data_IF_725488010550
#
_entry.id   IF_725488010550
#
_cell.length_a   1.000
_cell.length_b   1.000
_cell.length_c   1.000
_cell.angle_alpha   90.00
_cell.angle_beta   90.00
_cell.angle_gamma   90.00
#
_symmetry.space_group_name_H-M   'P 1'
#
loop_
_entity.id
_entity.type
_entity.pdbx_description
1 polymer ?
#
# COMPACT_ATOMS: atom_id res chain seq x y z
N UNK A 1 18.45 31.71 4.27
CA UNK A 1 17.85 30.46 4.77
C UNK A 1 18.67 29.16 3.68
N UNK A 2 18.99 27.87 4.61
CA UNK A 2 19.81 26.92 4.43
C UNK A 2 18.51 25.81 4.69
N UNK A 3 18.25 25.64 3.19
CA UNK A 3 17.35 24.11 3.35
C UNK A 3 17.71 22.81 2.85
N UNK A 4 18.01 21.75 3.80
CA UNK A 4 18.79 20.48 3.36
C UNK A 4 17.47 19.51 2.89
N UNK A 5 17.56 18.96 1.81
CA UNK A 5 16.48 17.94 1.49
C UNK A 5 17.33 16.47 1.53
N UNK A 6 16.93 16.17 2.84
CA UNK A 6 17.32 14.27 3.59
C UNK A 6 16.88 13.38 2.68
N UNK A 7 17.54 12.73 1.48
CA UNK A 7 16.93 11.70 0.67
C UNK A 7 16.74 12.09 -0.42
N UNK A 8 17.31 11.66 -1.69
CA UNK A 8 17.12 12.42 -2.83
C UNK A 8 16.65 11.24 -4.26
N UNK A 9 15.71 10.34 -3.81
CA UNK A 9 14.45 9.47 -4.63
C UNK A 9 12.99 10.56 -5.14
N UNK A 10 12.33 9.91 -5.48
CA UNK A 10 11.09 10.33 -6.48
C UNK A 10 10.66 11.29 -5.54
N UNK A 11 10.47 11.17 -3.67
CA UNK A 11 9.88 12.03 -3.07
C UNK A 11 10.79 13.61 -2.57
N UNK A 12 12.19 12.92 -2.81
CA UNK A 12 13.26 14.25 -2.86
C UNK A 12 13.08 15.33 -3.91
N UNK A 13 13.07 14.55 -5.06
CA UNK A 13 12.92 15.07 -5.92
C UNK A 13 11.49 16.77 -5.88
N UNK A 14 10.73 15.92 -6.04
CA UNK A 14 9.77 16.70 -5.61
C UNK A 14 9.06 17.70 -4.37
N UNK A 15 9.97 17.12 -3.22
CA UNK A 15 10.43 18.02 -2.06
C UNK A 15 11.18 19.33 -2.90
N UNK A 16 12.61 19.45 -3.78
CA UNK A 16 13.29 19.83 -4.52
C UNK A 16 12.29 21.36 -5.01
N UNK A 17 11.40 20.28 -5.68
CA UNK A 17 10.40 20.97 -6.72
C UNK A 17 9.86 22.25 -5.71
N UNK A 18 9.07 21.72 -4.64
CA UNK A 18 8.32 22.08 -3.67
C UNK A 18 9.30 23.17 -3.11
N UNK A 19 10.00 23.19 -2.79
CA UNK A 19 11.12 23.84 -2.00
C UNK A 19 11.65 25.31 -2.67
N UNK A 20 11.77 25.05 -4.32
CA UNK A 20 12.55 25.92 -4.94
C UNK A 20 11.44 27.05 -5.67
N UNK A 21 9.53 26.46 -5.37
CA UNK A 21 8.64 27.25 -5.42
C UNK A 21 8.73 28.59 -4.01
N UNK A 22 8.41 27.69 -3.11
CA UNK A 22 8.40 28.08 -1.87
C UNK A 22 9.29 28.79 -1.07
N UNK A 23 10.84 28.65 -1.35
CA UNK A 23 11.70 29.45 -0.80
C UNK A 23 12.90 30.08 -1.53
N UNK A 24 12.51 30.26 -2.96
CA UNK A 24 13.04 30.69 -3.99
C UNK A 24 14.11 31.57 -4.12
N UNK A 25 14.94 32.23 -2.84
CA UNK A 25 15.85 32.18 -2.06
C UNK A 25 16.77 31.29 -1.32
N UNK A 26 16.13 30.14 -1.04
CA UNK A 26 17.12 29.20 0.46
C UNK A 26 17.63 28.85 -0.80
N UNK A 27 19.06 28.64 0.09
CA UNK A 27 20.33 27.68 -0.49
C UNK A 27 19.97 26.33 -0.45
N UNK A 28 19.98 25.66 -0.90
CA UNK A 28 19.37 24.46 -1.22
C UNK A 28 20.61 23.24 -1.34
N UNK A 29 20.71 22.28 -0.39
CA UNK A 29 21.64 21.40 -0.18
C UNK A 29 20.64 19.83 -0.73
N UNK A 30 21.38 19.09 -1.26
CA UNK A 30 20.72 17.61 -0.98
C UNK A 30 21.89 16.86 -0.28
N UNK A 31 21.20 16.01 0.73
CA UNK A 31 21.93 14.61 1.31
C UNK A 31 21.67 13.27 0.66
N UNK A 32 22.12 12.50 0.60
CA UNK A 32 22.11 11.32 0.16
C UNK A 32 22.73 10.37 0.54
N UNK A 33 22.99 9.03 0.80
CA UNK A 33 23.67 8.11 1.51
C UNK A 33 24.03 7.57 -0.32
N UNK A 34 23.50 7.39 -1.14
CA UNK A 34 24.16 7.12 -2.51
C UNK A 34 24.43 8.21 -3.29
N UNK A 35 25.42 7.46 -4.39
CA UNK A 35 25.50 8.83 -5.08
C UNK A 35 24.56 9.98 -6.04
N UNK A 36 24.23 10.73 -6.17
CA UNK A 36 23.38 11.42 -7.45
C UNK A 36 23.99 11.90 -8.49
N UNK A 37 23.66 11.43 -9.55
CA UNK A 37 24.19 11.13 -10.78
C UNK A 37 23.29 12.31 -11.55
N UNK A 38 22.14 13.00 -11.06
CA UNK A 38 21.84 14.27 -12.03
C UNK A 38 21.04 15.23 -10.86
N UNK A 39 22.17 15.91 -11.13
CA UNK A 39 21.77 17.32 -9.32
C UNK A 39 21.00 18.19 -10.18
N UNK A 40 20.15 18.99 -9.76
CA UNK A 40 19.34 19.61 -10.32
C UNK A 40 19.94 21.09 -10.30
N UNK A 41 19.52 22.01 -11.10
CA UNK A 41 20.27 23.50 -11.17
C UNK A 41 20.29 24.00 -9.90
N UNK A 42 20.84 25.38 -9.78
CA UNK A 42 20.84 26.10 -8.25
C UNK A 42 20.99 24.87 -6.80
N UNK A 43 21.29 24.01 -6.75
CA UNK A 43 21.48 23.14 -5.34
C UNK A 43 23.03 23.81 -5.47
N UNK A 44 23.49 24.13 -3.82
CA UNK A 44 24.64 25.02 -3.77
C UNK A 44 25.79 23.61 -3.45
N UNK A 45 25.22 22.80 -2.30
CA UNK A 45 26.08 21.88 -2.08
C UNK A 45 25.51 20.46 -2.26
N UNK A 46 25.83 18.79 -2.18
CA UNK A 46 25.91 17.60 -2.44
C UNK A 46 26.78 16.98 -1.56
N UNK A 47 26.01 16.70 -0.48
CA UNK A 47 26.47 15.30 0.47
C UNK A 47 25.81 14.12 0.29
N UNK A 48 27.03 13.42 -0.02
CA UNK A 48 27.04 11.95 -0.47
C UNK A 48 28.11 10.94 0.29
N UNK A 49 27.03 9.82 0.46
CA UNK A 49 28.11 8.59 1.58
C UNK A 49 27.37 7.94 2.95
N UNK A 50 28.04 7.31 3.57
CA UNK A 50 27.06 6.45 4.77
C UNK A 50 26.74 8.29 6.03
N UNK A 51 27.35 8.60 6.04
CA UNK A 51 27.47 9.92 7.31
C UNK A 51 27.17 11.06 6.33
N UNK A 52 25.93 10.76 5.01
CA UNK A 52 25.70 12.44 4.58
C UNK A 52 24.58 13.04 5.31
N UNK A 53 24.31 12.24 6.44
CA UNK A 53 22.82 13.10 7.21
C UNK A 53 23.06 13.16 8.24
N UNK A 54 24.37 13.09 8.46
CA UNK A 54 25.08 12.98 10.20
C UNK A 54 26.07 14.53 10.20
N UNK A 55 25.77 15.46 8.62
CA UNK A 55 26.54 16.49 8.69
C UNK A 55 25.71 17.57 8.35
N UNK A 56 24.79 17.39 9.13
CA UNK A 56 23.70 18.66 8.48
C UNK A 56 23.90 19.92 9.92
N UNK A 57 24.61 20.13 10.62
CA UNK A 57 24.58 20.79 11.86
C UNK A 57 24.57 22.34 11.31
N UNK A 58 24.55 22.88 10.16
CA UNK A 58 24.00 24.28 10.14
C UNK A 58 23.07 24.79 9.13
N UNK A 59 22.23 23.63 8.85
CA UNK A 59 20.81 23.56 8.01
C UNK A 59 19.89 24.37 9.31
N UNK A 60 19.08 25.41 8.38
CA UNK A 60 18.13 25.89 9.14
C UNK A 60 16.48 25.11 9.51
N UNK A 61 16.50 23.87 8.42
CA UNK A 61 15.39 23.22 7.95
C UNK A 61 16.13 22.03 7.39
N UNK A 62 15.75 20.61 8.23
CA UNK A 62 15.88 19.70 7.16
C UNK A 62 14.82 18.96 7.09
N UNK A 63 14.89 19.13 5.39
CA UNK A 63 13.61 18.32 5.32
C UNK A 63 13.92 16.69 4.56
N UNK A 64 13.24 15.93 5.55
CA UNK A 64 13.45 14.60 5.47
C UNK A 64 12.35 13.28 4.49
N UNK A 65 12.87 13.12 3.98
CA UNK A 65 11.73 12.18 3.11
C UNK A 65 11.59 10.77 3.70
N UNK A 66 10.63 10.02 3.64
CA UNK A 66 10.18 9.12 4.48
C UNK A 66 11.34 7.79 4.43
N UNK A 67 11.72 8.01 3.66
CA UNK A 67 12.95 5.75 3.49
C UNK A 67 13.97 6.58 4.46
N UNK A 68 13.84 7.76 4.98
CA UNK A 68 15.05 8.00 6.09
C UNK A 68 14.35 8.38 7.24
N UNK A 69 14.91 7.33 8.27
CA UNK A 69 14.59 7.52 9.66
C UNK A 69 14.50 8.80 10.72
N UNK A 70 13.98 9.41 11.10
CA UNK A 70 14.34 10.57 12.06
C UNK A 70 15.25 10.74 12.72
N UNK A 71 15.72 9.83 13.01
CA UNK A 71 17.26 9.41 14.58
C UNK A 71 18.49 9.66 13.89
N UNK A 72 18.53 9.06 12.56
CA UNK A 72 19.61 9.46 11.27
C UNK A 72 20.09 10.68 11.11
N UNK A 73 19.18 11.69 11.49
CA UNK A 73 19.73 13.26 11.28
C UNK A 73 20.14 13.77 12.59
N UNK A 74 21.44 14.42 12.31
CA UNK A 74 22.35 15.23 13.01
C UNK A 74 22.05 16.50 12.45
N UNK A 75 21.21 17.75 13.20
CA UNK A 75 21.24 18.81 12.78
C UNK A 75 21.21 19.71 14.04
N UNK A 76 21.40 20.72 14.33
CA UNK A 76 21.38 22.01 14.97
C UNK A 76 19.58 22.63 14.70
N UNK A 77 19.22 22.56 13.31
CA UNK A 77 17.61 23.19 12.71
C UNK A 77 17.01 22.23 12.92
N UNK A 78 15.96 22.56 12.34
CA UNK A 78 14.70 22.28 12.31
C UNK A 78 14.68 20.83 11.35
N UNK A 79 13.81 19.58 11.98
CA UNK A 79 14.16 18.46 11.35
C UNK A 79 12.41 18.80 10.94
N UNK A 80 12.01 18.78 9.46
CA UNK A 80 10.48 18.27 9.34
C UNK A 80 10.55 17.85 7.69
N UNK A 81 9.43 16.80 7.84
CA UNK A 81 9.05 15.96 6.63
C UNK A 81 7.97 16.51 5.73
N UNK A 82 8.32 15.96 4.46
CA UNK A 82 7.25 15.96 3.21
C UNK A 82 6.06 15.69 4.30
N UNK A 83 5.66 14.79 4.65
CA UNK A 83 4.27 14.32 5.33
C UNK A 83 3.89 15.56 6.20
N UNK A 84 4.45 16.43 6.69
CA UNK A 84 4.38 17.53 7.53
C UNK A 84 4.06 18.34 6.95
N UNK A 85 5.00 18.93 6.04
CA UNK A 85 4.74 19.86 5.69
C UNK A 85 3.15 20.16 4.27
N UNK A 86 3.14 19.01 3.49
CA UNK A 86 1.81 18.47 3.25
C UNK A 86 0.52 18.95 3.97
N UNK A 87 0.62 17.99 5.30
CA UNK A 87 -0.58 18.27 5.87
C UNK A 87 -0.73 19.89 6.63
N UNK A 88 0.40 20.47 6.54
CA UNK A 88 0.11 21.67 7.16
C UNK A 88 -0.28 23.09 6.08
N UNK A 89 0.30 22.57 4.88
CA UNK A 89 -0.35 23.22 3.44
C UNK A 89 -1.39 22.89 2.52
N UNK A 90 -2.29 21.98 3.02
CA UNK A 90 -3.23 21.07 2.17
C UNK A 90 -4.07 22.16 2.44
N UNK A 91 -4.81 22.77 1.68
CA UNK A 91 -6.61 23.59 2.05
C UNK A 91 -7.82 22.36 1.68
N UNK A 92 -7.61 21.36 1.49
CA UNK A 92 -8.22 20.23 1.28
C UNK A 92 -8.53 19.37 2.54
N UNK A 93 -10.24 18.76 2.85
CA UNK A 93 -9.83 17.65 3.71
C UNK A 93 -9.06 16.60 3.77
N UNK A 94 -8.74 15.57 4.35
CA UNK A 94 -7.80 14.88 4.16
C UNK A 94 -8.67 13.44 4.70
N UNK A 95 -8.54 12.32 4.32
CA UNK A 95 -8.65 10.99 4.66
C UNK A 95 -7.76 10.22 4.15
N UNK A 96 -6.96 9.84 5.44
CA UNK A 96 -5.49 8.85 5.80
C UNK A 96 -5.86 7.70 5.56
N UNK A 97 -4.85 6.74 5.04
CA UNK A 97 -5.34 5.19 5.14
C UNK A 97 -3.73 4.63 5.40
N UNK A 98 -4.00 4.27 6.37
CA UNK A 98 -2.39 3.45 7.14
C UNK A 98 -2.94 1.78 7.34
N UNK A 99 -2.05 1.07 7.33
CA UNK A 99 -1.73 -0.55 7.70
C UNK A 99 -0.59 -1.09 7.76
N UNK A 100 -0.86 -2.64 7.48
CA UNK A 100 0.85 -3.53 7.11
C UNK A 100 -0.01 -3.81 5.48
N UNK A 101 -1.44 -4.22 5.43
CA UNK A 101 -1.72 -4.66 4.40
C UNK A 101 -2.84 -3.91 4.07
N UNK A 102 -3.59 -3.65 2.71
CA UNK A 102 -4.71 -2.92 2.49
C UNK A 102 -4.61 -2.05 1.99
N UNK A 103 -3.54 -0.84 2.15
CA UNK A 103 -3.92 0.43 2.03
C UNK A 103 -4.33 0.79 0.46
N UNK A 104 -3.59 0.36 -0.15
CA UNK A 104 -3.51 0.52 -1.71
C UNK A 104 -5.20 0.98 -1.76
N UNK A 105 -5.14 -0.76 -2.12
CA UNK A 105 -7.07 -1.15 -2.51
C UNK A 105 -7.70 0.02 -1.49
N UNK A 106 -7.98 0.33 -0.51
CA UNK A 106 -8.98 0.68 0.42
C UNK A 106 -8.78 2.34 -0.11
N UNK A 107 -7.28 2.77 -0.38
CA UNK A 107 -7.73 4.14 -1.10
C UNK A 107 -7.95 4.49 -2.13
N UNK A 108 -7.82 3.63 -3.21
CA UNK A 108 -8.19 3.51 -4.38
C UNK A 108 -9.88 3.48 -4.68
N UNK A 109 -10.40 2.17 -3.50
CA UNK A 109 -11.70 2.20 -3.20
C UNK A 109 -12.50 3.74 -2.86
N UNK A 110 -12.09 4.00 -2.36
CA UNK A 110 -12.56 5.42 -1.21
C UNK A 110 -12.60 6.48 -2.57
N UNK A 111 -11.42 6.50 -3.64
CA UNK A 111 -11.12 7.78 -3.80
C UNK A 111 -12.33 7.78 -5.51
N UNK A 112 -12.48 6.39 -5.66
CA UNK A 112 -13.26 5.56 -6.55
C UNK A 112 -14.69 5.92 -6.10
N UNK A 113 -14.74 6.30 -5.52
CA UNK A 113 -16.59 6.26 -4.53
C UNK A 113 -17.05 7.60 -4.70
N UNK A 114 -15.74 8.05 -4.25
CA UNK A 114 -15.95 9.78 -4.14
C UNK A 114 -15.87 10.52 -5.51
N UNK A 115 -15.15 9.84 -6.30
CA UNK A 115 -15.56 10.25 -8.26
C UNK A 115 -16.92 10.06 -8.51
N UNK A 116 -17.27 8.75 -7.97
CA UNK A 116 -18.63 8.59 -8.59
C UNK A 116 -19.50 9.34 -7.80
N UNK A 117 -19.45 9.75 -6.89
CA UNK A 117 -20.07 11.20 -6.00
C UNK A 117 -20.16 12.16 -6.64
N UNK A 118 -18.99 12.72 -7.59
CA UNK A 118 -19.01 14.02 -8.40
C UNK A 118 -17.78 14.87 -7.37
N UNK A 119 -17.25 14.67 -6.68
CA UNK A 119 -15.99 14.83 -6.05
C UNK A 119 -14.36 14.92 -6.79
N UNK A 120 -13.96 15.93 -6.97
CA UNK A 120 -12.32 16.12 -7.29
C UNK A 120 -11.58 15.21 -5.82
N UNK A 121 -10.82 14.20 -6.58
CA UNK A 121 -10.00 13.67 -5.93
C UNK A 121 -8.63 13.57 -6.22
N UNK A 122 -7.90 13.62 -5.31
CA UNK A 122 -6.46 13.83 -5.48
C UNK A 122 -5.69 12.44 -4.59
N UNK A 123 -5.58 11.54 -5.18
CA UNK A 123 -4.87 10.52 -4.30
C UNK A 123 -3.04 10.85 -4.79
N UNK A 124 -2.71 10.65 -3.31
CA UNK A 124 -1.42 11.03 -3.28
C UNK A 124 -0.40 9.53 -1.91
N UNK A 125 0.74 9.72 -1.58
CA UNK A 125 1.50 8.86 -0.81
C UNK A 125 2.32 7.77 -1.75
N UNK A 126 1.88 6.88 -0.49
CA UNK A 126 3.04 5.93 -1.36
C UNK A 126 2.48 5.16 -2.61
N UNK A 127 1.38 5.28 -3.31
CA UNK A 127 0.96 4.88 -4.74
C UNK A 127 -0.13 6.62 -5.06
N UNK A 128 0.22 6.48 -6.26
CA UNK A 128 -0.27 8.11 -6.67
C UNK A 128 1.02 8.49 -6.73
N UNK A 129 1.03 9.59 -6.64
CA UNK A 129 2.09 10.69 -7.09
C UNK A 129 2.63 11.53 -5.49
N UNK A 130 3.86 11.84 -5.21
CA UNK A 130 4.27 12.23 -4.53
C UNK A 130 3.71 13.63 -3.64
N UNK A 131 3.25 13.63 -2.54
CA UNK A 131 1.97 14.58 -1.98
C UNK A 131 2.79 16.04 -2.21
N UNK A 132 3.61 16.62 -2.38
CA UNK A 132 4.24 17.56 -2.07
C UNK A 132 3.88 18.20 -3.70
N UNK A 133 4.21 17.43 -4.81
CA UNK A 133 4.34 17.28 -6.26
C UNK A 133 2.59 17.83 -6.48
N UNK A 134 1.42 17.41 -5.56
CA UNK A 134 -0.09 17.34 -6.30
C UNK A 134 -0.14 19.19 -5.35
N UNK A 135 0.08 19.70 -4.02
CA UNK A 135 0.18 20.48 -3.40
C UNK A 135 -0.79 21.73 -4.17
N UNK A 136 -0.08 22.02 -5.05
CA UNK A 136 -0.68 23.56 -5.52
C UNK A 136 -1.53 23.09 -6.62
N UNK A 137 -2.32 22.03 -6.72
CA UNK A 137 -3.07 21.39 -7.72
C UNK A 137 -4.81 21.19 -7.26
N UNK A 138 -4.22 21.19 -5.55
CA UNK A 138 -5.39 20.48 -4.61
C UNK A 138 -6.07 22.31 -4.50
N UNK A 139 -7.43 22.33 -4.00
CA UNK A 139 -8.38 23.47 -4.26
C UNK A 139 -9.31 23.44 -2.91
N UNK A 140 -9.80 23.64 -1.79
CA UNK A 140 -10.51 23.50 -0.85
C UNK A 140 -12.02 22.93 -1.06
N UNK A 141 -11.94 22.63 -1.75
CA UNK A 141 -13.44 21.85 -2.23
C UNK A 141 -13.24 20.45 -2.87
N UNK A 142 -11.71 20.45 -2.92
CA UNK A 142 -11.44 18.76 -3.34
C UNK A 142 -11.27 17.91 -2.29
N UNK A 143 -10.68 16.97 -2.14
CA UNK A 143 -10.60 15.57 -1.56
C UNK A 143 -9.32 15.01 -1.57
N UNK A 144 -8.21 14.78 -0.28
CA UNK A 144 -7.54 13.99 -0.78
C UNK A 144 -7.78 12.82 0.43
N UNK A 145 -6.93 11.82 -0.48
CA UNK A 145 -6.90 10.48 -0.04
C UNK A 145 -5.43 9.89 0.13
N UNK A 146 -5.40 9.63 1.19
CA UNK A 146 -3.62 10.17 1.25
C UNK A 146 -3.18 7.97 1.88
N UNK A 147 -2.27 7.84 1.12
CA UNK A 147 -1.84 6.44 1.74
C UNK A 147 -0.48 6.60 2.57
N UNK A 148 -0.72 6.40 3.81
CA UNK A 148 0.23 6.75 4.87
C UNK A 148 1.37 5.12 5.09
N UNK A 149 2.28 5.42 4.95
CA UNK A 149 3.18 4.49 5.63
C UNK A 149 3.96 4.86 6.88
N UNK A 150 4.17 3.56 7.47
CA UNK A 150 4.70 3.96 8.92
C UNK A 150 6.08 4.90 8.82
N UNK A 151 6.93 5.11 7.62
CA UNK A 151 8.02 5.67 7.69
C UNK A 151 7.32 7.56 6.90
N UNK A 152 6.08 7.80 6.39
CA UNK A 152 5.29 8.88 6.57
C UNK A 152 5.16 9.47 8.31
N UNK A 153 4.08 8.16 8.55
CA UNK A 153 4.12 8.56 10.24
C UNK A 153 5.02 8.86 11.12
N UNK A 154 5.92 8.27 11.18
CA UNK A 154 7.33 8.46 12.04
C UNK A 154 7.29 9.81 12.98
N UNK A 155 7.13 11.14 12.37
CA UNK A 155 7.19 11.80 12.83
C UNK A 155 6.08 12.71 12.46
N UNK A 156 4.84 12.63 12.13
CA UNK A 156 4.13 13.27 11.92
C UNK A 156 3.46 13.89 12.63
N UNK A 157 3.22 15.31 13.21
CA UNK A 157 2.81 15.96 13.96
C UNK A 157 1.47 16.75 13.88
N UNK A 158 0.49 15.56 12.59
CA UNK A 158 -0.54 16.20 12.26
C UNK A 158 -1.73 15.07 11.64
N UNK A 159 -2.52 14.90 11.90
CA UNK A 159 -3.56 13.68 11.42
C UNK A 159 -4.69 14.25 10.68
N UNK A 160 -5.08 12.96 9.68
CA UNK A 160 -5.87 13.34 8.66
C UNK A 160 -7.04 13.76 9.61
N UNK A 161 -8.46 14.37 8.70
CA UNK A 161 -9.56 14.18 9.43
C UNK A 161 -10.55 13.22 9.50
N UNK A 162 -10.24 12.03 8.96
CA UNK A 162 -10.28 10.73 8.62
C UNK A 162 -9.60 9.56 8.70
N UNK A 163 -8.93 9.24 9.82
CA UNK A 163 -7.87 8.45 9.58
C UNK A 163 -8.70 6.71 9.67
N UNK A 164 -8.33 5.84 8.69
CA UNK A 164 -8.16 4.84 8.81
C UNK A 164 -6.99 3.34 9.21
N UNK A 165 -7.12 2.88 10.34
CA UNK A 165 -6.46 1.79 10.82
C UNK A 165 -7.22 0.79 9.91
N UNK A 166 -6.37 -0.12 9.29
CA UNK A 166 -6.60 -1.23 8.89
C UNK A 166 -5.52 -2.50 9.31
N UNK A 167 -5.71 -3.96 9.25
CA UNK A 167 -4.75 -4.84 9.95
C UNK A 167 -3.41 -4.21 9.87
N UNK A 168 -2.55 -4.26 11.17
CA UNK A 168 -1.57 -4.16 11.81
C UNK A 168 -0.94 -5.40 11.93
N UNK A 169 0.21 -6.17 11.59
CA UNK A 169 1.08 -7.23 11.70
C UNK A 169 2.47 -6.45 11.66
N UNK A 170 3.14 -7.86 11.89
CA UNK A 170 5.08 -7.34 11.83
C UNK A 170 5.01 -7.32 10.21
N UNK A 171 5.94 -5.99 9.79
CA UNK A 171 6.75 -5.92 8.47
C UNK A 171 7.73 -4.98 9.13
N UNK A 172 8.75 -4.52 7.39
CA UNK A 172 9.69 -3.59 7.61
C UNK A 172 10.86 -3.63 9.41
N UNK A 173 11.01 -4.38 10.28
CA UNK A 173 11.39 -4.77 11.62
C UNK A 173 12.96 -4.60 11.36
N UNK A 174 13.51 -4.73 9.77
CA UNK A 174 14.89 -4.45 8.96
C UNK A 174 15.09 -2.66 9.43
N UNK A 175 14.02 -2.03 9.51
CA UNK A 175 14.16 -0.59 9.05
C UNK A 175 13.45 0.17 10.32
N UNK A 176 12.63 -0.79 11.31
CA UNK A 176 11.90 0.15 12.37
C UNK A 176 12.80 -0.47 13.43
N UNK A 177 13.07 0.17 14.62
CA UNK A 177 14.03 -0.21 15.82
C UNK A 177 13.13 -1.61 16.62
N UNK A 178 12.26 -2.25 16.42
CA UNK A 178 11.04 -3.21 16.63
C UNK A 178 9.49 -2.96 16.52
N UNK A 179 8.52 -4.25 16.56
CA UNK A 179 7.69 -3.95 16.63
C UNK A 179 6.80 -2.92 17.00
N UNK A 180 7.03 -2.63 18.47
CA UNK A 180 6.26 -1.67 19.06
C UNK A 180 6.73 -0.29 18.77
N UNK A 181 7.76 0.01 17.87
CA UNK A 181 8.34 1.47 17.73
C UNK A 181 7.17 1.30 16.01
N UNK A 182 7.14 0.47 15.36
CA UNK A 182 6.35 0.63 13.95
C UNK A 182 5.05 0.79 14.11
N UNK A 183 4.43 0.57 15.68
CA UNK A 183 3.02 0.80 15.79
C UNK A 183 2.80 2.02 16.08
N UNK A 184 3.54 2.08 17.05
CA UNK A 184 4.02 3.73 17.49
C UNK A 184 3.74 4.74 16.50
N UNK A 185 4.42 4.61 15.17
CA UNK A 185 4.64 5.35 14.50
C UNK A 185 3.55 5.73 13.32
N UNK A 186 3.12 4.19 12.90
CA UNK A 186 1.55 4.40 12.47
C UNK A 186 0.52 4.79 13.25
N UNK A 187 0.63 5.36 15.09
CA UNK A 187 -0.06 5.91 15.74
C UNK A 187 -0.89 7.71 15.31
N UNK A 188 0.75 7.97 14.95
CA UNK A 188 0.65 9.46 14.73
C UNK A 188 -0.84 9.76 13.44
N UNK A 189 -0.99 8.58 12.71
CA UNK A 189 -2.35 8.77 11.78
C UNK A 189 -3.74 9.34 13.05
N UNK A 190 -3.63 9.06 14.29
CA UNK A 190 -4.54 9.15 15.19
C UNK A 190 -4.29 10.06 15.96
N UNK A 191 -3.16 10.33 16.62
CA UNK A 191 -2.33 10.69 17.81
C UNK A 191 -3.02 12.28 17.58
N UNK A 192 -2.42 13.19 16.91
CA UNK A 192 -3.16 14.38 16.37
C UNK A 192 -4.54 15.00 15.97
N UNK A 193 -5.35 14.02 15.97
CA UNK A 193 -6.74 13.95 15.56
C UNK A 193 -7.43 14.75 16.76
N UNK A 194 -8.12 16.10 16.25
CA UNK A 194 -9.22 17.07 16.73
C UNK A 194 -10.78 16.64 17.39
N UNK A 195 -11.09 17.98 18.26
CA UNK A 195 -12.50 17.48 17.70
C UNK A 195 -13.00 17.68 16.39
N UNK A 196 -13.91 16.71 15.83
CA UNK A 196 -14.40 17.01 14.78
C UNK A 196 -13.95 16.20 13.85
N UNK A 197 -12.55 15.40 14.16
CA UNK A 197 -12.19 14.27 13.19
C UNK A 197 -12.86 12.71 13.55
N UNK A 198 -12.53 11.87 12.34
CA UNK A 198 -12.99 10.58 12.58
C UNK A 198 -11.87 9.19 12.87
N UNK A 199 -11.52 8.50 13.49
CA UNK A 199 -11.12 7.05 13.60
C UNK A 199 -12.20 6.34 13.17
N UNK A 200 -11.27 5.22 11.37
CA UNK A 200 -11.97 4.72 11.90
C UNK A 200 -11.38 3.24 11.82
N UNK A 201 -11.10 2.24 12.28
CA UNK A 201 -10.08 0.95 12.59
C UNK A 201 -10.68 -0.52 12.83
N UNK A 202 -9.80 -1.26 12.32
CA UNK A 202 -9.76 -3.12 12.42
C UNK A 202 -10.32 -3.78 13.55
N UNK A 203 -11.87 -4.42 13.12
CA UNK A 203 -12.76 -4.88 14.38
C UNK A 203 -11.94 -5.51 15.18
N UNK A 204 -11.11 -6.69 14.71
CA UNK A 204 -10.27 -7.93 15.71
C UNK A 204 -8.92 -7.63 15.64
N UNK A 205 -8.24 -6.31 15.25
CA UNK A 205 -6.89 -6.42 15.15
C UNK A 205 -6.24 -5.17 16.79
N UNK A 206 -5.38 -6.15 17.57
CA UNK A 206 -5.32 -5.28 18.38
C UNK A 206 -4.34 -4.18 18.87
N UNK A 207 -3.94 -4.42 17.53
CA UNK A 207 -2.57 -2.70 17.50
C UNK A 207 -3.06 -1.63 16.72
N UNK A 208 -4.79 -1.96 15.42
CA UNK A 208 -5.56 -1.03 15.13
C UNK A 208 -6.07 -0.44 16.48
N UNK A 209 -6.51 -1.26 17.11
CA UNK A 209 -7.44 -0.41 18.70
C UNK A 209 -6.53 0.19 19.40
N UNK A 210 -5.52 -0.35 19.56
CA UNK A 210 -4.12 0.34 19.88
C UNK A 210 -3.93 2.18 19.48
N UNK A 211 -3.86 1.88 18.81
CA UNK A 211 -3.63 2.86 17.68
C UNK A 211 -5.05 4.08 17.43
N UNK A 212 -5.90 3.24 17.72
CA UNK A 212 -7.77 4.08 17.63
C UNK A 212 -7.98 5.01 19.12
N UNK A 213 -6.62 4.32 20.01
CA UNK A 213 -6.90 4.62 21.48
C UNK A 213 -5.81 5.81 21.77
N UNK A 214 -4.85 6.20 21.03
CA UNK A 214 -3.52 7.18 20.72
C UNK A 214 -4.08 8.55 20.64
N UNK A 215 -4.60 8.97 21.68
CA UNK A 215 -4.78 10.58 21.31
C UNK A 215 -3.39 11.82 22.03
N UNK A 216 -3.32 12.67 21.92
CA UNK A 216 -2.94 13.52 22.96
C UNK A 216 -3.26 13.54 24.19
N UNK A 217 -2.76 14.00 24.96
CA UNK A 217 -3.33 14.00 26.49
C UNK A 217 -4.32 15.50 26.82
N UNK A 218 -4.32 16.62 25.91
CA UNK A 218 -5.08 17.33 26.29
C UNK A 218 -6.69 17.03 25.59
N UNK A 219 -5.93 16.54 24.10
CA UNK A 219 -7.27 16.39 23.84
C UNK A 219 -8.30 15.03 23.86
N UNK A 220 -7.64 14.13 24.69
CA UNK A 220 -8.03 12.61 25.09
C UNK A 220 -8.70 13.02 26.42
N UNK A 221 -8.43 14.46 27.55
CA UNK A 221 -8.64 15.01 28.74
C UNK A 221 -9.81 15.70 28.40
N UNK A 222 -10.42 16.03 26.78
CA UNK A 222 -11.41 16.99 26.55
C UNK A 222 -10.85 18.24 26.84
N UNK A 223 -9.69 18.49 27.17
CA UNK A 223 -8.98 20.44 27.21
C UNK A 223 -9.67 20.98 26.17
N UNK A 224 -9.53 20.84 24.62
CA UNK A 224 -9.84 21.41 23.28
C UNK A 224 -11.38 21.05 23.10
N UNK A 225 -12.57 20.02 24.00
CA UNK A 225 -13.41 20.02 22.96
C UNK A 225 -13.55 18.03 23.28
N UNK A 226 -14.71 17.74 22.89
CA UNK A 226 -15.35 16.16 22.97
C UNK A 226 -14.13 15.60 22.16
N UNK A 227 -13.51 14.57 22.56
CA UNK A 227 -12.24 13.86 21.83
C UNK A 227 -13.30 13.13 20.67
N UNK A 228 -12.05 13.00 19.36
CA UNK A 228 -12.54 12.54 18.24
C UNK A 228 -13.31 11.02 18.82
N UNK A 229 -14.38 10.66 17.51
CA UNK A 229 -14.37 9.30 18.21
C UNK A 229 -13.46 7.95 17.22
N UNK A 230 -13.70 6.64 17.54
CA UNK A 230 -13.41 5.64 16.69
C UNK A 230 -14.04 4.60 16.75
N UNK A 231 -14.12 4.23 15.60
CA UNK A 231 -15.05 3.02 15.22
C UNK A 231 -14.34 2.03 14.12
N UNK A 232 -15.17 0.98 14.92
CA UNK A 232 -14.72 -0.58 13.84
C UNK A 232 -15.47 -0.18 12.75
N UNK A 233 -15.08 -0.89 11.70
CA UNK A 233 -15.72 -1.11 10.59
C UNK A 233 -15.86 -2.90 10.94
N UNK A 234 -16.50 -3.41 9.86
CA UNK A 234 -17.00 -4.60 9.62
C UNK A 234 -17.87 -5.37 10.91
N UNK A 235 -18.43 -4.08 11.55
CA UNK A 235 -19.14 -4.84 12.89
C UNK A 235 -20.64 -3.70 12.94
N UNK A 236 -21.78 -4.45 12.93
CA UNK A 236 -22.73 -3.44 13.16
C UNK A 236 -22.75 -3.05 14.28
N UNK A 237 -22.02 -2.96 15.34
CA UNK A 237 -22.03 -2.48 16.74
C UNK A 237 -21.81 -0.87 16.94
N UNK A 238 -20.76 -0.20 15.90
CA UNK A 238 -19.98 0.73 15.98
C UNK A 238 -21.10 2.01 14.79
N UNK A 239 -22.05 1.70 14.16
CA UNK A 239 -22.91 2.36 12.99
C UNK A 239 -21.78 2.86 11.73
N UNK A 240 -20.73 1.80 11.45
CA UNK A 240 -19.87 1.46 10.99
C UNK A 240 -20.57 1.01 9.78
N UNK A 241 -19.60 0.82 8.48
CA UNK A 241 -20.18 -0.57 7.32
C UNK A 241 -19.75 -1.91 7.67
N UNK A 242 -20.76 -2.84 7.97
CA UNK A 242 -20.82 -4.30 7.76
C UNK A 242 -21.00 -4.65 6.73
N UNK A 243 -21.01 -6.53 6.82
CA UNK A 243 -21.37 -7.41 5.47
C UNK A 243 -22.86 -7.76 6.15
N UNK A 244 -23.67 -8.10 5.86
CA UNK A 244 -24.82 -9.38 6.15
C UNK A 244 -25.40 -9.51 4.93
N UNK A 245 -26.17 -10.79 4.39
CA UNK A 245 -26.74 -11.43 3.38
C UNK A 245 -26.68 -10.95 2.29
N UNK A 246 -24.77 -11.20 1.61
CA UNK A 246 -24.40 -10.66 1.12
C UNK A 246 -24.21 -9.15 0.31
N UNK A 247 -24.47 -8.39 1.21
CA UNK A 247 -24.44 -7.29 1.46
C UNK A 247 -23.87 -5.66 2.39
N UNK A 248 -23.58 -5.23 1.69
CA UNK A 248 -22.94 -3.85 2.71
C UNK A 248 -24.44 -2.83 3.29
N UNK A 249 -24.19 -2.67 4.72
CA UNK A 249 -24.99 -1.83 5.44
C UNK A 249 -24.29 -1.23 6.53
N UNK A 250 -24.84 0.03 6.42
CA UNK A 250 -24.76 0.74 7.99
C UNK A 250 -26.11 1.16 8.38
N UNK A 251 -25.78 0.09 10.00
CA UNK A 251 -27.13 0.35 10.79
C UNK A 251 -28.21 -0.04 9.93
N UNK A 252 -29.09 0.27 9.49
CA UNK A 252 -30.38 -0.83 9.23
C UNK A 252 -30.56 0.06 7.65
N UNK A 253 -29.65 0.56 6.96
CA UNK A 253 -29.14 1.16 5.90
C UNK A 253 -28.70 0.31 4.64
N UNK A 254 -28.92 -0.66 3.95
CA UNK A 254 -28.52 -1.36 2.61
C UNK A 254 -27.70 -0.77 1.60
N UNK A 255 -26.52 -0.68 1.40
CA UNK A 255 -25.96 0.23 0.88
C UNK A 255 -25.71 -0.36 -1.05
N UNK A 256 -25.11 -1.63 -0.60
CA UNK A 256 -25.46 -2.42 -2.24
C UNK A 256 -25.05 -3.80 -1.53
N UNK A 257 -24.93 -4.55 -2.85
CA UNK A 257 -24.92 -5.82 -2.64
C UNK A 257 -22.83 -6.43 -2.77
N UNK A 258 -22.51 -7.11 -2.32
CA UNK A 258 -21.01 -7.18 -2.04
C UNK A 258 -20.26 -7.32 -3.18
N UNK A 259 -21.34 -8.40 -4.82
CA UNK A 259 -20.65 -8.60 -6.00
C UNK A 259 -20.61 -7.33 -6.67
N UNK A 260 -20.90 -6.44 -6.37
CA UNK A 260 -19.94 -5.02 -6.54
C UNK A 260 -18.71 -4.62 -6.61
N UNK A 261 -18.23 -5.43 -6.07
CA UNK A 261 -16.44 -5.31 -5.66
C UNK A 261 -16.20 -6.08 -6.68
N UNK A 262 -15.64 -5.76 -7.80
CA UNK A 262 -14.73 -6.36 -8.67
C UNK A 262 -13.66 -7.40 -8.18
N UNK A 263 -13.19 -7.47 -6.82
CA UNK A 263 -11.87 -8.03 -6.03
C UNK A 263 -12.26 -8.92 -5.62
N UNK A 264 -11.52 -10.00 -5.78
CA UNK A 264 -11.70 -11.29 -5.33
C UNK A 264 -10.98 -11.43 -3.44
N UNK A 265 -11.61 -12.51 -2.81
CA UNK A 265 -11.22 -12.51 -1.59
C UNK A 265 -11.99 -11.94 -0.75
N UNK A 266 -12.35 -12.47 1.29
CA UNK A 266 -12.49 -11.62 2.04
C UNK A 266 -11.89 -10.64 2.35
N UNK A 267 -10.70 -10.35 1.95
CA UNK A 267 -9.80 -9.46 2.46
C UNK A 267 -9.77 -8.37 2.07
N UNK A 268 -10.80 -8.26 0.78
CA UNK A 268 -11.09 -7.00 0.18
C UNK A 268 -12.72 -6.67 0.31
N UNK A 269 -13.20 -7.64 1.22
CA UNK A 269 -14.81 -7.41 1.16
C UNK A 269 -14.31 -6.18 2.68
N UNK A 270 -13.14 -6.46 3.61
CA UNK A 270 -12.51 -6.40 4.54
C UNK A 270 -12.47 -4.47 4.28
N UNK A 271 -11.46 -4.57 3.45
CA UNK A 271 -10.82 -3.14 2.61
C UNK A 271 -12.29 -2.47 2.06
N UNK A 272 -13.40 -3.00 1.46
CA UNK A 272 -14.50 -2.43 1.17
C UNK A 272 -15.24 -1.92 2.67
N UNK A 273 -15.60 -2.72 3.31
CA UNK A 273 -16.16 -2.22 4.51
C UNK A 273 -15.22 -1.30 5.13
N UNK A 274 -13.88 -0.60 5.06
CA UNK A 274 -13.30 -0.05 5.46
C UNK A 274 -13.08 1.76 4.72
N UNK A 275 -13.13 1.10 3.64
CA UNK A 275 -13.48 2.25 2.27
C UNK A 275 -14.78 3.07 2.73
N UNK A 276 -16.03 2.11 2.74
CA UNK A 276 -17.28 2.82 2.74
C UNK A 276 -17.67 3.23 4.04
N UNK A 277 -16.93 3.08 5.06
CA UNK A 277 -16.96 3.68 6.58
C UNK A 277 -16.54 4.93 6.51
N UNK A 278 -15.37 5.34 5.78
CA UNK A 278 -14.51 6.74 5.14
C UNK A 278 -15.05 7.69 4.20
N UNK A 279 -15.95 7.06 3.37
CA UNK A 279 -16.77 7.44 2.43
C UNK A 279 -18.17 8.41 3.45
N UNK A 280 -18.74 7.65 3.80
CA UNK A 280 -20.19 7.82 4.61
C UNK A 280 -19.59 8.94 6.16
N UNK A 281 -18.44 8.33 6.26
CA UNK A 281 -18.07 9.29 7.94
C UNK A 281 -17.46 10.64 6.82
N UNK A 282 -16.81 10.78 5.36
CA UNK A 282 -16.66 12.31 5.22
C UNK A 282 -17.74 12.69 4.53
N UNK A 283 -18.73 12.12 3.69
CA UNK A 283 -20.30 12.61 3.32
C UNK A 283 -21.49 11.44 4.14
N UNK A 284 -22.28 11.43 5.22
CA UNK A 284 -22.78 10.31 5.63
C UNK A 284 -24.81 10.50 4.97
N UNK A 285 -24.47 11.79 3.47
CA UNK A 285 -25.88 11.36 2.61
C UNK A 285 -25.40 11.06 1.49
N UNK A 286 -24.44 10.32 0.76
CA UNK A 286 -23.66 9.61 0.01
C UNK A 286 -24.84 8.73 -0.64
N UNK A 287 -25.05 8.89 -1.66
CA UNK A 287 -26.50 7.90 -2.11
C UNK A 287 -25.92 6.65 -2.57
N UNK A 288 -26.16 5.75 -2.29
CA UNK A 288 -25.88 3.77 -1.81
C UNK A 288 -25.98 3.59 -3.37
N UNK A 289 -26.51 4.27 -4.80
CA UNK A 289 -26.40 3.81 -5.77
C UNK A 289 -24.66 4.40 -6.45
N UNK A 290 -24.50 5.13 -6.38
CA UNK A 290 -23.03 6.04 -6.67
C UNK A 290 -21.91 5.36 -5.91
N UNK A 291 -22.22 4.80 -4.48
CA UNK A 291 -21.11 3.84 -3.69
C UNK A 291 -20.69 2.77 -4.45
N UNK A 292 -22.42 2.29 -5.11
CA UNK A 292 -21.98 0.56 -5.68
C UNK A 292 -21.32 1.13 -7.33
N UNK A 293 -21.88 2.27 -7.82
CA UNK A 293 -21.09 2.38 -9.28
C UNK A 293 -19.38 2.57 -8.86
N UNK A 294 -18.86 3.77 -8.22
CA UNK A 294 -17.60 3.58 -7.26
C UNK A 294 -17.17 2.55 -7.13
N UNK A 295 -17.83 1.07 -6.09
CA UNK A 295 -17.23 0.09 -6.11
C UNK A 295 -16.87 -0.82 -7.81
N UNK A 296 -18.12 -0.57 -8.22
CA UNK A 296 -17.65 -1.34 -9.66
C UNK A 296 -16.63 -0.89 -10.76
N UNK A 297 -16.68 0.50 -10.24
CA UNK A 297 -15.27 0.85 -11.52
C UNK A 297 -13.87 0.61 -10.72
N UNK A 298 -13.83 -0.32 -9.30
CA UNK A 298 -12.26 -0.23 -9.64
C UNK A 298 -12.05 -1.88 -9.93
N UNK A 299 -11.06 -1.95 -10.43
CA UNK A 299 -10.89 -3.62 -11.21
C UNK A 299 -9.85 -3.84 -10.43
N UNK A 300 -9.49 -3.46 -9.43
CA UNK A 300 -8.12 -3.60 -8.72
C UNK A 300 -7.04 -2.47 -8.81
N UNK A 301 -5.60 -2.74 -8.36
CA UNK A 301 -4.36 -1.95 -8.65
C UNK A 301 -3.66 -3.16 -9.56
N UNK A 302 -3.20 -2.69 -10.17
CA UNK A 302 -2.45 -2.77 -11.67
C UNK A 302 -1.16 -3.87 -10.93
N UNK A 303 -1.02 -4.88 -11.40
CA UNK A 303 -0.08 -6.54 -11.03
C UNK A 303 -0.12 -6.69 -9.53
N UNK A 304 -1.68 -6.62 -9.14
CA UNK A 304 -2.26 -7.10 -7.57
C UNK A 304 -3.58 -8.01 -7.83
N UNK A 305 -3.45 -9.15 -7.61
CA UNK A 305 -4.31 -9.84 -8.38
C UNK A 305 -5.17 -9.22 -9.16
N UNK A 306 -4.99 -8.30 -9.94
CA UNK A 306 -5.43 -8.01 -11.43
C UNK A 306 -5.92 -9.34 -12.43
N UNK A 307 -7.00 -9.38 -12.69
CA UNK A 307 -7.52 -10.13 -14.01
C UNK A 307 -7.37 -9.85 -15.02
N UNK A 308 -6.28 -10.68 -15.95
CA UNK A 308 -6.13 -10.40 -16.96
C UNK A 308 -6.84 -11.22 -17.99
N UNK A 309 -7.17 -12.15 -18.39
CA UNK A 309 -8.18 -12.60 -19.43
C UNK A 309 -8.82 -14.09 -18.72
N UNK A 310 -9.54 -14.91 -19.59
CA UNK A 310 -10.38 -15.85 -19.77
C UNK A 310 -10.44 -16.74 -20.78
N UNK A 311 -9.54 -17.63 -20.94
CA UNK A 311 -9.17 -18.85 -22.26
C UNK A 311 -9.59 -19.90 -22.26
N UNK A 312 -9.90 -20.75 -22.50
CA UNK A 312 -10.52 -22.12 -22.79
C UNK A 312 -11.47 -22.28 -21.40
N UNK A 313 -12.11 -21.57 -20.36
CA UNK A 313 -12.83 -21.54 -19.56
C UNK A 313 -11.37 -21.66 -18.73
N UNK A 314 -10.34 -20.88 -18.47
CA UNK A 314 -9.37 -20.98 -17.72
C UNK A 314 -9.13 -19.31 -17.37
N UNK A 315 -9.49 -18.77 -16.02
CA UNK A 315 -8.49 -17.23 -15.61
C UNK A 315 -7.63 -17.11 -15.00
N UNK A 316 -6.81 -15.93 -15.83
CA UNK A 316 -5.48 -15.55 -15.43
C UNK A 316 -5.38 -13.79 -14.61
N UNK A 317 -4.77 -14.35 -13.45
CA UNK A 317 -4.62 -13.19 -12.73
C UNK A 317 -2.85 -12.58 -12.76
N UNK A 318 -2.82 -11.64 -12.56
CA UNK A 318 -1.73 -11.08 -12.73
C UNK A 318 -1.52 -10.27 -10.82
N UNK A 319 -0.53 -10.85 -10.07
CA UNK A 319 0.05 -10.56 -8.83
C UNK A 319 1.69 -9.98 -8.62
N UNK A 320 1.76 -9.67 -9.81
CA UNK A 320 3.23 -9.69 -10.07
C UNK A 320 4.27 -8.74 -9.11
N UNK A 321 3.08 -7.63 -8.21
CA UNK A 321 3.43 -7.28 -7.37
C UNK A 321 3.59 -7.57 -5.51
N UNK A 322 3.51 -8.92 -5.79
CA UNK A 322 3.51 -10.00 -4.74
C UNK A 322 5.28 -10.22 -4.34
N UNK A 323 5.74 -9.68 -4.02
CA UNK A 323 7.28 -9.77 -3.81
C UNK A 323 7.75 -10.65 -2.68
N UNK A 324 6.85 -10.89 -1.82
CA UNK A 324 6.91 -11.71 -0.40
C UNK A 324 6.42 -12.89 -0.42
N UNK A 325 6.96 -14.12 0.48
CA UNK A 325 6.03 -15.11 0.61
C UNK A 325 4.29 -15.01 1.01
N UNK A 326 4.16 -14.18 1.88
CA UNK A 326 3.22 -13.70 2.38
C UNK A 326 2.04 -13.45 1.60
N UNK A 327 2.34 -13.02 0.40
CA UNK A 327 1.93 -11.91 -0.40
C UNK A 327 1.03 -13.11 -1.32
N UNK A 328 2.51 -14.05 -2.18
CA UNK A 328 1.56 -15.26 -2.73
C UNK A 328 1.04 -16.04 -1.99
N UNK A 329 0.81 -16.43 -0.23
CA UNK A 329 -0.22 -17.05 0.30
C UNK A 329 -1.21 -16.45 0.15
N UNK A 330 -1.49 -15.05 0.17
CA UNK A 330 -3.13 -14.34 0.11
C UNK A 330 -3.48 -14.86 -1.27
N UNK A 331 -2.58 -14.50 -2.07
CA UNK A 331 -3.22 -14.85 -3.59
C UNK A 331 -3.81 -16.18 -3.48
N UNK A 332 -2.72 -17.36 -2.82
CA UNK A 332 -3.68 -18.79 -2.71
C UNK A 332 -4.51 -18.72 -2.10
N UNK A 333 -5.15 -18.41 -1.16
CA UNK A 333 -6.36 -17.45 -0.16
C UNK A 333 -7.38 -17.24 -0.95
N UNK A 334 -7.17 -16.26 -1.96
CA UNK A 334 -8.04 -15.59 -2.51
C UNK A 334 -9.31 -16.16 -3.41
N UNK A 335 -8.59 -17.54 -4.07
CA UNK A 335 -9.36 -18.49 -4.81
C UNK A 335 -9.95 -19.76 -4.34
N UNK A 336 -11.55 -19.88 -4.33
CA UNK A 336 -11.91 -21.59 -4.02
C UNK A 336 -11.55 -22.29 -5.20
N UNK A 337 -11.55 -22.04 -6.19
CA UNK A 337 -11.26 -22.90 -7.27
C UNK A 337 -9.50 -23.35 -7.43
N UNK A 338 -9.26 -24.75 -8.13
CA UNK A 338 -8.43 -24.90 -8.80
C UNK A 338 -7.27 -24.25 -8.78
N UNK A 339 -6.25 -24.09 -8.90
CA UNK A 339 -5.09 -22.94 -9.05
C UNK A 339 -3.85 -23.60 -9.73
N UNK A 340 -3.32 -23.10 -10.38
CA UNK A 340 -1.68 -22.83 -10.82
C UNK A 340 -0.91 -21.92 -10.35
N UNK A 341 -0.20 -22.44 -9.53
CA UNK A 341 1.05 -20.96 -9.75
C UNK A 341 2.43 -20.91 -10.15
N UNK A 342 2.73 -19.22 -10.20
CA UNK A 342 3.48 -19.00 -11.25
C UNK A 342 4.58 -18.78 -9.83
N UNK A 343 5.71 -18.69 -9.37
CA UNK A 343 6.30 -18.32 -8.28
C UNK A 343 8.10 -18.34 -8.39
N UNK A 344 8.48 -17.15 -7.96
CA UNK A 344 10.29 -17.15 -8.48
C UNK A 344 10.53 -15.88 -8.82
N UNK A 345 11.82 -15.49 -8.83
CA UNK A 345 12.33 -14.59 -9.39
C UNK A 345 13.50 -14.28 -8.70
N UNK A 346 14.04 -13.02 -8.32
CA UNK A 346 15.17 -12.98 -7.84
C UNK A 346 15.55 -13.42 -6.29
N UNK A 347 16.59 -13.48 -6.29
CA UNK A 347 16.60 -14.85 -4.48
C UNK A 347 17.31 -13.40 -3.73
N UNK A 348 17.02 -13.09 -2.31
CA UNK A 348 16.85 -12.24 -1.59
C UNK A 348 17.28 -12.95 -0.08
N UNK A 349 17.33 -13.97 -0.55
CA UNK A 349 17.19 -14.77 1.17
C UNK A 349 15.78 -14.94 1.75
N UNK A 350 14.73 -15.07 1.07
CA UNK A 350 13.57 -15.34 1.63
C UNK A 350 13.11 -16.43 2.22
N UNK A 351 12.07 -16.84 3.03
CA UNK A 351 11.82 -18.02 3.80
C UNK A 351 11.10 -18.25 3.04
N UNK A 352 10.88 -19.08 2.56
CA UNK A 352 9.39 -20.26 2.01
C UNK A 352 8.72 -21.36 2.62
N UNK A 353 9.58 -21.84 3.33
CA UNK A 353 8.42 -22.72 4.37
C UNK A 353 7.03 -22.54 4.87
N UNK A 354 6.97 -21.32 4.54
CA UNK A 354 5.05 -20.53 5.46
C UNK A 354 4.23 -21.09 3.75
N UNK A 355 4.95 -20.46 2.92
CA UNK A 355 4.45 -20.72 1.65
C UNK A 355 4.39 -22.34 1.08
N UNK A 356 5.38 -23.04 1.68
CA UNK A 356 5.28 -24.48 1.58
C UNK A 356 3.98 -25.19 2.18
N UNK A 357 4.02 -24.66 3.28
CA UNK A 357 3.50 -24.94 4.33
C UNK A 357 1.66 -24.66 3.96
N UNK A 358 1.46 -23.73 3.32
CA UNK A 358 0.18 -22.86 2.85
C UNK A 358 -0.13 -24.40 1.57
N UNK A 359 0.20 -24.41 0.97
CA UNK A 359 0.30 -25.43 -0.72
C UNK A 359 -0.16 -26.32 -0.10
N UNK A 360 1.14 -27.14 0.88
CA UNK A 360 0.47 -28.48 1.65
C UNK A 360 -0.93 -28.60 1.92
N UNK A 361 -1.45 -27.47 3.15
CA UNK A 361 -2.45 -27.73 3.35
C UNK A 361 -3.79 -27.33 2.87
N UNK A 362 -3.66 -26.35 1.03
CA UNK A 362 -4.69 -26.42 0.36
C UNK A 362 -4.76 -27.88 -0.47
N UNK A 363 -3.73 -28.40 -0.17
CA UNK A 363 -3.79 -30.04 -1.59
C UNK A 363 -3.82 -30.04 -2.49
N UNK A 364 -5.14 -30.46 -2.73
CA UNK A 364 -5.36 -30.73 -4.75
C UNK A 364 -6.02 -29.61 -5.01
N UNK A 365 -6.47 -28.63 -4.19
CA UNK A 365 -6.78 -27.10 -4.66
C UNK A 365 -5.66 -26.56 -5.31
N UNK A 366 -4.10 -26.81 -4.92
CA UNK A 366 -3.18 -26.49 -6.10
C UNK A 366 -2.90 -27.28 -6.61
N UNK A 367 -3.17 -27.43 -8.28
CA UNK A 367 -3.21 -27.87 -9.46
C UNK A 367 -1.53 -28.42 -9.97
N UNK A 368 -0.95 -27.54 -10.09
CA UNK A 368 0.70 -27.28 -10.38
C UNK A 368 1.30 -25.90 -9.77
N UNK A 369 2.56 -26.35 -9.95
CA UNK A 369 3.64 -25.34 -9.69
C UNK A 369 4.59 -25.01 -10.35
N UNK A 370 4.61 -23.52 -10.76
CA UNK A 370 5.44 -23.36 -11.69
C UNK A 370 6.92 -22.42 -10.74
N UNK A 371 8.04 -22.76 -11.07
CA UNK A 371 8.81 -22.18 -10.64
C UNK A 371 9.76 -21.52 -11.19
N UNK A 372 10.02 -20.28 -11.38
CA UNK A 372 11.01 -19.48 -12.66
C UNK A 372 11.95 -18.42 -11.60
N UNK A 373 12.89 -17.78 -12.76
CA UNK A 373 13.62 -16.80 -11.98
C UNK A 373 15.10 -17.41 -11.49
N UNK A 374 15.73 -16.67 -10.73
CA UNK A 374 17.24 -17.17 -10.12
C UNK A 374 17.08 -18.00 -8.90
N UNK A 375 15.45 -18.09 -8.00
CA UNK A 375 15.71 -18.60 -6.82
C UNK A 375 14.75 -19.60 -7.21
N UNK A 376 14.54 -20.29 -8.86
CA UNK A 376 13.17 -21.09 -8.98
C UNK A 376 13.52 -22.40 -8.07
N UNK A 377 15.16 -23.05 -8.20
CA UNK A 377 15.24 -24.58 -7.94
C UNK A 377 15.37 -24.52 -6.39
N UNK A 378 15.55 -23.27 -5.56
CA UNK A 378 15.58 -23.00 -3.95
C UNK A 378 14.14 -23.10 -3.47
N UNK A 379 13.28 -22.50 -4.06
CA UNK A 379 11.69 -22.84 -3.56
C UNK A 379 11.32 -24.01 -3.93
N UNK A 380 11.52 -24.85 -5.17
CA UNK A 380 11.31 -25.93 -5.96
C UNK A 380 12.07 -27.56 -4.41
N UNK A 381 12.67 -27.33 -4.10
CA UNK A 381 13.52 -27.83 -3.07
C UNK A 381 12.28 -27.79 -1.90
N UNK A 382 12.18 -26.33 -1.29
CA UNK A 382 11.43 -26.38 -0.02
C UNK A 382 9.70 -27.02 -0.35
N UNK A 383 9.43 -26.42 -1.77
CA UNK A 383 8.27 -27.35 -1.69
C UNK A 383 8.47 -29.03 -1.41
N UNK A 384 9.11 -29.59 -2.42
CA UNK A 384 9.37 -30.52 -1.79
C UNK A 384 9.89 -31.51 -0.54
N UNK A 385 10.56 -30.74 -0.12
CA UNK A 385 10.52 -31.19 1.59
C UNK A 385 9.44 -31.23 1.98
N UNK A 386 8.33 -30.12 2.19
CA UNK A 386 6.84 -30.20 2.76
C UNK A 386 5.59 -31.39 2.02
N UNK A 387 6.74 -32.12 0.59
CA UNK A 387 5.95 -33.43 0.06
C UNK A 387 4.54 -33.20 -0.31
N UNK A 388 4.25 -32.28 -1.16
CA UNK A 388 3.18 -31.28 -1.90
C UNK A 388 2.81 -31.99 -2.78
N UNK A 389 1.09 -32.16 -3.03
CA UNK A 389 0.82 -32.86 -3.91
C UNK A 389 0.90 -32.35 -5.38
N UNK A 390 0.76 -31.15 -5.36
CA UNK A 390 0.73 -30.17 -6.77
C UNK A 390 2.00 -31.28 -7.54
N UNK A 391 2.30 -31.14 -8.81
CA UNK A 391 3.13 -31.22 -9.60
C UNK A 391 4.16 -29.72 -9.90
N UNK A 392 5.30 -29.87 -9.66
CA UNK A 392 6.31 -28.66 -9.60
C UNK A 392 7.33 -29.29 -10.98
N UNK A 393 7.17 -27.51 -11.38
CA UNK A 393 7.90 -27.52 -12.97
C UNK A 393 8.65 -26.08 -12.69
N UNK A 394 10.38 -26.58 -12.83
CA UNK A 394 10.81 -25.38 -12.48
C UNK A 394 12.09 -25.68 -13.88
N UNK A 395 11.47 -24.04 -14.23
CA UNK A 395 11.87 -23.32 -15.39
C UNK A 395 13.36 -22.49 -15.14
N UNK A 396 13.24 -21.81 -14.15
CA UNK A 396 14.34 -20.89 -13.73
C UNK A 396 14.12 -20.08 -14.67
N UNK A 397 15.58 -19.39 -15.14
CA UNK A 397 15.22 -17.90 -15.84
C UNK A 397 15.28 -18.12 -17.64
N UNK A 398 14.09 -17.68 -18.08
CA UNK A 398 13.01 -18.18 -19.28
C UNK A 398 12.47 -17.16 -19.60
N UNK A 399 12.21 -16.37 -20.91
CA UNK A 399 11.12 -16.32 -21.07
C UNK A 399 9.86 -16.03 -20.84
N UNK A 400 8.85 -15.01 -20.30
CA UNK A 400 7.15 -14.91 -19.77
C UNK A 400 6.53 -15.94 -20.57
N UNK A 401 6.99 -15.83 -21.84
CA UNK A 401 5.78 -16.58 -22.90
C UNK A 401 6.05 -17.90 -22.33
N UNK A 402 7.54 -18.79 -22.13
CA UNK A 402 7.77 -19.66 -22.12
C UNK A 402 6.60 -20.37 -20.40
N UNK A 403 6.91 -19.62 -19.63
CA UNK A 403 6.47 -19.68 -18.23
C UNK A 403 4.59 -19.80 -18.49
N UNK A 404 4.40 -18.87 -19.59
CA UNK A 404 2.81 -19.03 -19.22
C UNK A 404 2.08 -20.10 -20.82
N UNK A 405 3.20 -20.43 -21.67
CA UNK A 405 2.34 -22.13 -22.14
C UNK A 405 2.88 -22.96 -21.10
N UNK A 406 3.84 -23.19 -20.32
CA UNK A 406 3.81 -23.97 -19.24
C UNK A 406 2.62 -23.94 -18.48
N UNK A 407 2.44 -22.76 -17.95
CA UNK A 407 1.20 -23.01 -17.10
C UNK A 407 -0.52 -23.38 -17.88
N UNK A 408 -0.64 -23.07 -18.96
CA UNK A 408 -1.62 -23.63 -19.85
C UNK A 408 -2.08 -24.67 -19.94
N UNK A 409 -0.29 -25.64 -20.48
CA UNK A 409 -0.88 -26.92 -21.00
C UNK A 409 -1.30 -27.60 -19.17
N UNK A 410 -0.79 -26.80 -18.30
CA UNK A 410 -0.70 -27.51 -16.74
C UNK A 410 -2.09 -27.27 -16.40
N UNK A 411 -2.89 -25.94 -17.00
CA UNK A 411 -4.56 -25.77 -16.35
C UNK A 411 -5.72 -26.61 -16.90
N UNK A 412 -6.87 -27.10 -16.27
CA UNK A 412 -8.15 -27.36 -16.60
C UNK A 412 -9.23 -26.09 -16.90
N UNK A 413 -9.89 -26.48 -17.83
CA UNK A 413 -11.71 -25.93 -17.31
C UNK A 413 -11.75 -25.42 -16.30
N UNK A 414 -12.26 -24.59 -15.23
CA UNK A 414 -12.63 -23.87 -14.44
C UNK A 414 -11.67 -23.84 -13.29
N UNK A 415 -10.02 -23.76 -14.17
CA UNK A 415 -8.57 -23.50 -13.15
C UNK A 415 -8.94 -21.58 -12.95
N UNK A 416 -7.59 -21.16 -12.26
CA UNK A 416 -7.06 -20.31 -12.07
C UNK A 416 -5.58 -20.43 -12.50
N UNK A 417 -5.09 -19.64 -13.08
CA UNK A 417 -3.68 -19.44 -12.71
C UNK A 417 -3.20 -17.76 -12.59
N UNK A 418 -2.45 -18.39 -11.66
CA UNK A 418 -1.78 -16.86 -10.64
C UNK A 418 -0.25 -16.58 -10.85
N UNK A 419 0.33 -15.04 -11.66
CA UNK A 419 1.41 -14.76 -11.33
C UNK A 419 1.81 -14.35 -9.91
N UNK A 420 2.06 -15.07 -8.76
CA UNK A 420 2.52 -14.66 -7.21
C UNK A 420 3.52 -14.93 -7.29
N UNK A 421 4.56 -14.02 -7.20
CA UNK A 421 6.50 -14.63 -7.32
C UNK A 421 6.43 -14.80 -6.29
N UNK A 422 6.20 -14.10 -5.02
CA UNK A 422 6.57 -14.13 -3.87
C UNK A 422 8.68 -14.04 -3.91
N UNK A 423 8.87 -13.19 -4.83
CA UNK A 423 10.37 -12.94 -5.31
C UNK A 423 10.22 -11.72 -5.51
N UNK A 424 10.94 -10.70 -5.57
CA UNK A 424 11.64 -9.84 -6.46
C UNK A 424 11.55 -9.88 -7.94
N UNK A 425 11.76 -9.06 -8.94
CA UNK A 425 11.62 -9.11 -10.26
C UNK A 425 13.38 -8.83 -10.96
N UNK A 426 14.15 -8.22 -10.07
CA UNK A 426 15.36 -7.55 -10.39
C UNK A 426 16.13 -8.57 -11.17
N UNK A 427 16.19 -9.93 -11.26
CA UNK A 427 16.76 -10.93 -12.38
C UNK A 427 17.06 -11.13 -13.93
N UNK A 428 15.22 -10.48 -14.17
CA UNK A 428 15.11 -10.64 -15.23
C UNK A 428 14.47 -9.89 -15.80
N UNK A 429 13.74 -8.82 -14.85
CA UNK A 429 12.87 -7.72 -15.33
C UNK A 429 13.60 -5.83 -14.75
N UNK A 430 13.06 -5.38 -15.47
CA UNK A 430 13.42 -4.00 -14.65
C UNK A 430 12.41 -3.46 -13.53
N UNK A 431 10.88 -4.29 -13.47
CA UNK A 431 10.42 -3.92 -12.22
C UNK A 431 9.65 -4.93 -12.50
N UNK A 432 9.04 -5.01 -11.28
CA UNK A 432 7.60 -5.70 -10.82
C UNK A 432 6.38 -5.28 -12.19
N UNK A 433 6.08 -4.07 -12.29
CA UNK A 433 5.62 -3.77 -13.51
C UNK A 433 5.80 -4.90 -14.71
N UNK A 434 6.99 -4.27 -15.19
CA UNK A 434 7.60 -5.23 -16.51
C UNK A 434 7.56 -6.38 -16.07
N UNK A 435 7.88 -6.94 -15.03
CA UNK A 435 7.39 -8.72 -15.35
C UNK A 435 5.81 -8.68 -15.19
N UNK A 436 4.82 -8.31 -14.82
CA UNK A 436 3.40 -8.19 -14.68
C UNK A 436 3.06 -7.57 -16.19
N UNK A 437 3.59 -7.19 -17.42
CA UNK A 437 2.98 -6.27 -18.39
C UNK A 437 3.74 -7.67 -19.41
N UNK A 438 4.62 -8.18 -19.29
CA UNK A 438 5.17 -9.14 -19.56
C UNK A 438 4.23 -10.64 -19.62
N UNK A 439 3.63 -10.67 -18.22
CA UNK A 439 2.99 -11.52 -18.22
C UNK A 439 1.36 -11.46 -18.91
N UNK A 440 1.03 -10.65 -18.68
CA UNK A 440 -0.30 -10.14 -19.42
C UNK A 440 0.01 -10.03 -20.84
N UNK A 441 0.71 -9.82 -21.35
CA UNK A 441 1.38 -9.88 -23.23
C UNK A 441 1.70 -11.16 -23.87
N UNK A 442 2.05 -12.05 -22.37
CA UNK A 442 2.25 -13.18 -22.72
C UNK A 442 0.65 -14.12 -22.97
N UNK A 443 -0.25 -13.76 -21.71
CA UNK A 443 -1.24 -14.72 -21.50
C UNK A 443 -2.21 -14.10 -22.78
N UNK A 444 -2.17 -13.23 -23.01
CA UNK A 444 -3.22 -12.20 -24.17
C UNK A 444 -2.86 -12.60 -25.88
N UNK A 445 -1.53 -13.13 -25.94
CA UNK A 445 -0.80 -13.54 -27.27
C UNK A 445 -0.21 -12.08 -27.74
N UNK A 446 -0.10 -10.86 -27.10
CA UNK A 446 0.23 -10.32 -28.01
C UNK A 446 2.00 -10.28 -27.88
N UNK A 447 2.53 -9.53 -28.39
CA UNK A 447 4.13 -9.29 -28.69
C UNK A 447 4.54 -8.16 -27.84
N UNK A 448 4.96 -8.44 -26.62
CA UNK A 448 5.25 -7.48 -25.76
C UNK A 448 6.73 -6.30 -26.42
#
# INVERSE_FOLDING_TARGET
MKVVIAGYDVEGRATYDYARQVWPAAEIVIADERRIADVPPGVVDVLTGPDAFAQLGDADIVMRTPGLAPWRIETDGTVWSATNEFFARCPAPIIGVTGTKGKGTTVSLIAAMLQALGRTVHVVGNIGRPALAQLAQIGPDDVVVYELSSFQLWDAERSPQIAVVLMIEPDHLDKHVNFAEYVDAKANIRRHQRPGDVCIYHPSNPYAAQIAESLDTDVARGSLGTPPPAYRYGTPDDGMVYVKDGAFWQGERRLCATDRLQLPGAHNIENACAALSAVLAFDPQAVPQRLAEGLASFAGLPHRLAFVAEQDEVRYYDDSIATTPGSAIAALRAFAEPKVLIVGGADKGGDYEPLAQEVYDQGESVRAIITMGANASAIAAVLQNYDVAAPITTLGSVPMTEVVDTAKQQAKPGDVVILSPAAASFDQYHSYADRGEQFIAAVQGSQA
#
